data_IF_519366683509
#
_entry.id   IF_519366683509
#
_cell.length_a   1.000
_cell.length_b   1.000
_cell.length_c   1.000
_cell.angle_alpha   90.00
_cell.angle_beta   90.00
_cell.angle_gamma   90.00
#
_symmetry.space_group_name_H-M   'P 1'
#
loop_
_entity.id
_entity.type
_entity.pdbx_description
1 polymer ?
#
# COMPACT_ATOMS: atom_id res chain seq x y z
N UNK A 1 12.38 26.69 -1.25
CA UNK A 1 12.85 25.69 0.08
C UNK A 1 11.94 26.00 1.21
N UNK A 2 10.99 26.78 1.44
CA UNK A 2 10.68 27.35 2.78
C UNK A 2 9.59 26.60 2.82
N UNK A 3 8.27 26.62 1.80
CA UNK A 3 7.35 26.05 2.22
C UNK A 3 7.31 24.39 1.88
N UNK A 4 8.10 23.56 1.61
CA UNK A 4 8.37 22.14 2.31
C UNK A 4 8.45 21.68 3.32
N UNK A 5 8.81 22.63 4.07
CA UNK A 5 9.41 22.31 5.74
C UNK A 5 8.24 22.35 6.70
N UNK A 6 7.21 23.51 6.07
CA UNK A 6 5.72 23.33 7.00
C UNK A 6 4.69 22.30 6.55
N UNK A 7 4.77 21.70 5.49
CA UNK A 7 3.66 20.48 5.75
C UNK A 7 3.85 19.41 6.35
N UNK A 8 5.32 18.78 6.42
CA UNK A 8 6.18 18.05 7.11
C UNK A 8 6.36 17.86 8.90
N UNK A 9 5.27 19.05 9.49
CA UNK A 9 5.80 19.41 10.80
C UNK A 9 4.32 18.79 11.31
N UNK A 10 3.55 18.20 10.81
CA UNK A 10 2.63 17.89 11.46
C UNK A 10 2.31 16.14 11.08
N UNK A 11 2.60 15.60 10.08
CA UNK A 11 3.02 14.48 10.00
C UNK A 11 3.51 13.07 11.02
N UNK A 12 3.11 12.88 11.88
CA UNK A 12 3.79 11.37 12.84
C UNK A 12 4.32 10.10 12.11
N UNK A 13 5.26 10.65 11.45
CA UNK A 13 6.43 9.46 10.19
C UNK A 13 7.40 9.23 11.26
N UNK A 14 7.10 7.90 11.38
CA UNK A 14 8.60 7.08 12.11
C UNK A 14 9.63 6.31 10.86
N UNK A 15 10.45 6.41 10.62
CA UNK A 15 11.74 5.38 9.84
C UNK A 15 12.15 4.55 10.90
N UNK A 16 11.96 3.07 10.49
CA UNK A 16 12.36 2.43 11.56
C UNK A 16 13.44 1.01 10.31
N UNK A 17 14.51 1.22 10.75
CA UNK A 17 15.36 0.14 10.09
C UNK A 17 15.61 0.30 8.35
N UNK A 18 15.23 1.82 8.37
CA UNK A 18 15.33 2.38 6.83
C UNK A 18 16.62 3.33 6.55
N UNK A 19 17.50 2.92 5.53
CA UNK A 19 18.37 3.38 5.69
C UNK A 19 18.63 4.50 4.31
N UNK A 20 18.31 4.26 3.18
CA UNK A 20 18.68 4.25 2.19
C UNK A 20 16.89 5.42 1.65
N UNK A 21 17.56 6.80 1.68
CA UNK A 21 16.94 7.98 1.62
C UNK A 21 15.80 8.31 0.06
N UNK A 22 16.30 7.32 -0.79
CA UNK A 22 14.89 7.04 -2.14
C UNK A 22 13.95 6.67 -1.72
N UNK A 23 14.42 5.70 -0.44
CA UNK A 23 13.28 4.82 0.12
C UNK A 23 11.96 5.96 1.00
N UNK A 24 13.09 6.71 1.96
CA UNK A 24 12.20 7.69 2.70
C UNK A 24 11.34 8.67 1.79
N UNK A 25 11.90 8.98 0.78
CA UNK A 25 11.81 10.44 -0.09
C UNK A 25 10.67 9.86 -1.01
N UNK A 26 10.79 8.70 -1.56
CA UNK A 26 9.43 8.40 -2.35
C UNK A 26 8.03 8.13 -1.23
N UNK A 27 8.43 7.95 -0.29
CA UNK A 27 7.40 7.69 0.80
C UNK A 27 6.53 8.99 1.46
N UNK A 28 7.39 10.14 1.44
CA UNK A 28 7.03 10.76 1.87
C UNK A 28 6.43 11.93 0.87
N UNK A 29 6.87 11.66 -0.39
CA UNK A 29 6.13 12.70 -1.79
C UNK A 29 4.80 11.65 -1.80
N UNK A 30 4.65 10.31 -1.57
CA UNK A 30 3.66 10.08 -1.79
C UNK A 30 2.50 10.49 -0.54
N UNK A 31 3.02 10.17 0.42
CA UNK A 31 2.24 10.37 1.80
C UNK A 31 1.66 11.89 1.69
N UNK A 32 2.42 12.95 1.43
CA UNK A 32 1.69 14.40 0.89
C UNK A 32 0.20 14.60 0.24
N UNK A 33 0.19 13.56 -0.52
CA UNK A 33 -1.07 13.24 -1.60
C UNK A 33 -2.45 12.78 -0.96
N UNK A 34 -1.92 11.97 0.13
CA UNK A 34 -2.41 11.08 1.08
C UNK A 34 -3.30 12.28 2.46
N UNK A 35 -4.24 13.18 2.39
CA UNK A 35 -4.51 14.59 3.45
C UNK A 35 -5.32 13.92 4.54
N UNK A 36 -6.12 12.73 4.12
CA UNK A 36 -7.04 11.87 5.23
C UNK A 36 -5.89 11.27 5.97
N UNK A 37 -4.58 11.11 5.77
CA UNK A 37 -4.21 9.80 6.93
C UNK A 37 -2.83 11.21 7.84
N UNK A 38 -2.83 12.58 7.53
CA UNK A 38 -2.10 13.58 8.15
C UNK A 38 -2.19 12.73 9.80
N UNK A 39 -3.06 12.85 10.07
CA UNK A 39 -3.43 12.68 11.49
C UNK A 39 -3.21 11.94 12.32
N UNK A 40 -3.15 10.72 11.37
CA UNK A 40 -2.50 9.21 11.52
C UNK A 40 -0.77 9.33 11.52
N UNK A 41 -0.82 8.30 12.76
CA UNK A 41 0.92 8.17 13.47
C UNK A 41 1.43 6.54 12.60
N UNK A 42 2.32 7.17 11.15
CA UNK A 42 2.69 5.99 10.06
C UNK A 42 4.56 5.44 10.91
N UNK A 43 4.30 4.09 10.71
CA UNK A 43 5.69 3.45 11.07
C UNK A 43 5.92 2.90 9.48
N UNK A 44 7.04 3.12 8.87
CA UNK A 44 7.66 2.78 8.19
C UNK A 44 8.67 2.26 8.38
N UNK A 45 8.82 0.48 8.50
CA UNK A 45 9.41 -0.26 8.93
C UNK A 45 9.99 -1.37 8.14
N UNK A 46 11.06 -1.37 7.84
CA UNK A 46 11.93 -2.34 6.65
C UNK A 46 12.62 -3.58 7.46
N UNK A 47 12.21 -4.77 7.27
CA UNK A 47 12.56 -6.09 7.64
C UNK A 47 12.41 -7.50 6.35
N UNK A 48 13.62 -8.44 6.67
CA UNK A 48 12.86 -9.20 5.76
C UNK A 48 11.95 -9.49 6.03
N UNK A 49 11.15 -9.81 4.63
CA UNK A 49 9.21 -10.70 5.06
C UNK A 49 9.97 -11.36 3.89
N UNK A 50 9.05 -12.45 3.70
CA UNK A 50 9.14 -13.55 2.89
C UNK A 50 8.13 -13.51 2.08
N UNK A 51 6.85 -13.43 2.25
CA UNK A 51 5.28 -13.35 1.58
C UNK A 51 5.28 -11.89 1.17
N UNK A 52 5.83 -11.22 1.13
CA UNK A 52 5.72 -10.04 0.34
C UNK A 52 6.50 -8.55 0.43
N UNK A 53 6.30 -7.96 -0.15
CA UNK A 53 7.14 -7.24 -1.13
C UNK A 53 6.87 -5.39 0.05
N UNK A 54 5.76 -5.34 0.50
CA UNK A 54 5.46 -4.18 1.37
C UNK A 54 3.62 -5.05 2.29
N UNK A 55 3.57 -4.33 3.43
CA UNK A 55 1.97 -4.83 3.69
C UNK A 55 1.73 -3.80 4.67
N UNK A 56 0.88 -3.57 4.22
CA UNK A 56 0.09 -2.24 5.55
C UNK A 56 -0.73 -3.08 6.76
N UNK A 57 -0.82 -2.15 8.07
CA UNK A 57 -1.03 -2.90 9.15
C UNK A 57 -1.72 -1.67 9.92
N UNK A 58 -3.49 -1.74 10.75
CA UNK A 58 -2.85 -1.34 11.27
C UNK A 58 -2.09 -1.90 13.02
N UNK A 59 -2.33 -0.90 13.55
CA UNK A 59 -1.78 -1.48 14.83
C UNK A 59 -2.65 -0.80 16.44
N UNK A 60 -3.06 -2.57 17.06
CA UNK A 60 -4.21 -2.12 18.06
C UNK A 60 -4.02 -2.63 19.10
N UNK A 61 -4.07 -1.43 20.15
CA UNK A 61 -3.92 -2.08 21.43
C UNK A 61 -5.03 -2.82 22.12
N UNK A 62 -4.90 -3.53 23.13
CA UNK A 62 -6.33 -4.26 23.45
C UNK A 62 -7.00 -2.78 24.49
N UNK A 63 -6.12 -1.92 24.77
CA UNK A 63 -6.68 -0.47 25.05
C UNK A 63 -7.75 0.47 24.10
N UNK A 64 -7.33 0.06 23.39
CA UNK A 64 -8.17 0.69 21.89
C UNK A 64 -8.78 0.07 21.03
N UNK A 65 -9.43 -1.33 21.21
CA UNK A 65 -10.40 -2.25 20.84
C UNK A 65 -11.74 -1.50 20.39
N UNK A 66 -12.00 -0.78 21.64
CA UNK A 66 -13.37 -0.35 21.09
C UNK A 66 -13.47 1.21 20.35
N UNK A 67 -12.03 1.86 20.11
CA UNK A 67 -11.99 3.14 19.77
C UNK A 67 -11.26 2.95 17.86
N UNK A 68 -11.10 4.05 17.16
CA UNK A 68 -10.53 4.27 15.98
C UNK A 68 -8.99 3.44 15.75
N UNK A 69 -8.60 2.94 15.36
CA UNK A 69 -7.10 2.95 15.05
C UNK A 69 -6.73 4.34 14.90
N UNK A 70 -5.24 4.67 15.25
CA UNK A 70 -4.48 6.01 15.70
C UNK A 70 -3.56 5.34 15.03
N UNK A 71 -2.75 4.73 15.09
CA UNK A 71 -1.31 4.59 14.26
C UNK A 71 -1.49 3.07 13.51
N UNK A 72 -0.93 3.00 12.71
CA UNK A 72 -0.51 2.35 11.56
C UNK A 72 1.15 2.07 11.18
N UNK A 73 1.67 0.56 10.46
CA UNK A 73 2.38 0.03 9.98
C UNK A 73 2.70 -0.39 8.40
N UNK A 74 3.68 0.29 7.91
CA UNK A 74 3.80 -0.33 6.63
C UNK A 74 5.21 -1.11 6.90
N UNK A 75 5.42 -2.43 6.36
CA UNK A 75 5.87 -3.43 6.50
C UNK A 75 6.81 -3.21 5.47
N UNK A 76 7.99 -2.92 5.01
CA UNK A 76 8.92 -2.85 3.72
C UNK A 76 9.79 -3.89 3.86
N UNK A 77 10.01 -5.35 2.56
CA UNK A 77 10.65 -5.97 2.63
C UNK A 77 12.68 -5.48 2.06
N UNK A 78 13.20 -6.35 2.71
CA UNK A 78 14.43 -5.83 2.16
C UNK A 78 14.93 -6.39 0.60
N UNK A 79 14.50 -7.44 0.20
CA UNK A 79 14.38 -7.87 -1.32
C UNK A 79 12.64 -7.78 -2.00
N UNK A 80 12.12 -7.68 -2.64
CA UNK A 80 11.27 -7.52 -3.46
C UNK A 80 10.53 -9.49 -3.51
N UNK A 81 9.33 -9.35 -3.14
CA UNK A 81 8.61 -10.57 -2.86
C UNK A 81 8.66 -11.54 -3.52
N UNK A 82 9.54 -12.76 -3.55
CA UNK A 82 9.30 -14.40 -4.16
C UNK A 82 10.88 -14.05 -5.06
N UNK A 83 11.64 -13.22 -4.30
CA UNK A 83 13.13 -13.12 -4.76
C UNK A 83 14.11 -12.97 -3.57
N UNK A 84 15.00 -13.85 -4.15
CA UNK A 84 16.30 -13.49 -3.09
C UNK A 84 17.32 -12.59 -3.39
N UNK A 85 17.71 -11.99 -4.20
CA UNK A 85 18.79 -11.16 -4.63
C UNK A 85 18.05 -10.14 -5.36
N UNK A 86 16.76 -9.69 -5.83
CA UNK A 86 16.67 -8.27 -6.04
C UNK A 86 15.99 -7.54 -5.06
N UNK A 87 16.73 -6.34 -4.49
CA UNK A 87 16.75 -5.57 -3.36
C UNK A 87 15.45 -4.38 -3.57
N UNK A 88 14.61 -4.01 -2.56
CA UNK A 88 13.61 -2.90 -2.82
C UNK A 88 14.62 -1.99 -3.02
N UNK A 89 15.58 -1.29 -2.85
CA UNK A 89 16.66 -0.53 -2.79
C UNK A 89 16.94 -0.53 -4.10
N UNK A 90 17.26 -1.36 -5.08
CA UNK A 90 17.59 -1.15 -6.61
C UNK A 90 16.30 -0.61 -7.01
N UNK A 91 15.05 -1.07 -6.93
CA UNK A 91 13.52 -0.61 -7.51
C UNK A 91 13.72 0.68 -8.32
N UNK A 92 12.93 0.90 -9.40
CA UNK A 92 13.07 2.09 -10.20
C UNK A 92 11.69 2.82 -9.03
N UNK A 93 12.58 4.46 -9.03
CA UNK A 93 11.96 5.40 -7.92
C UNK A 93 9.76 5.05 -8.39
N UNK A 94 9.13 5.51 -9.79
CA UNK A 94 8.13 5.09 -9.68
C UNK A 94 7.77 3.93 -9.59
N UNK A 95 7.70 2.77 -9.56
CA UNK A 95 7.87 1.65 -8.99
C UNK A 95 7.73 1.34 -7.62
N UNK A 96 8.50 2.14 -6.77
CA UNK A 96 8.32 2.57 -5.02
C UNK A 96 7.18 3.15 -4.99
N UNK A 97 7.03 4.66 -5.60
CA UNK A 97 6.02 5.40 -5.48
C UNK A 97 4.96 4.40 -5.73
N UNK A 98 4.42 3.54 -6.68
CA UNK A 98 3.11 2.81 -6.89
C UNK A 98 2.59 2.09 -5.52
N UNK A 99 4.09 1.24 -5.32
CA UNK A 99 3.91 0.01 -4.31
C UNK A 99 3.59 0.83 -3.15
N UNK A 100 3.91 2.39 -2.60
CA UNK A 100 3.58 2.97 -1.29
C UNK A 100 2.31 3.59 -1.95
N UNK A 101 1.72 4.20 -2.68
CA UNK A 101 0.54 4.53 -3.17
C UNK A 101 -0.64 3.58 -2.87
N UNK A 102 -0.42 2.35 -3.23
CA UNK A 102 -1.31 1.28 -3.07
C UNK A 102 -1.29 0.86 -1.53
N UNK A 103 -0.35 1.07 -0.95
CA UNK A 103 -0.31 0.19 0.66
C UNK A 103 -0.79 1.58 1.72
N UNK A 104 -0.36 3.20 0.89
CA UNK A 104 -1.56 4.09 1.48
C UNK A 104 -2.66 4.17 0.80
N UNK A 105 -2.94 3.45 0.03
CA UNK A 105 -4.42 3.27 0.04
C UNK A 105 -5.28 2.07 0.60
N UNK A 106 -4.66 1.47 1.13
CA UNK A 106 -5.04 0.54 2.21
C UNK A 106 -5.59 1.15 3.34
N UNK A 107 -4.15 1.50 3.51
CA UNK A 107 -4.67 2.63 5.04
C UNK A 107 -5.88 3.43 4.72
N UNK A 108 -6.18 3.87 4.09
CA UNK A 108 -7.80 4.87 3.68
C UNK A 108 -8.53 4.09 3.93
N UNK A 109 -8.73 2.83 3.28
CA UNK A 109 -9.79 2.18 3.72
C UNK A 109 -9.98 1.74 5.03
N UNK A 110 -8.83 1.54 5.76
CA UNK A 110 -9.16 1.34 7.45
C UNK A 110 -9.65 2.39 7.92
N UNK A 111 -9.80 3.31 7.48
CA UNK A 111 -10.35 4.69 8.20
C UNK A 111 -11.86 4.32 8.56
N UNK A 112 -12.67 3.32 7.31
CA UNK A 112 -14.16 3.42 7.69
C UNK A 112 -14.12 2.59 9.01
N UNK A 113 -13.07 1.58 9.49
CA UNK A 113 -13.36 0.57 9.94
C UNK A 113 -12.90 1.03 12.13
N UNK A 114 -13.53 0.17 13.23
CA UNK A 114 -13.22 0.47 14.29
C UNK A 114 -11.94 -0.66 14.42
N UNK A 115 -11.42 -0.75 15.53
CA UNK A 115 -10.44 -1.80 15.71
C UNK A 115 -10.67 -3.22 15.82
N UNK A 116 -12.20 -3.66 15.90
CA UNK A 116 -13.01 -4.79 16.49
C UNK A 116 -12.72 -5.01 14.95
N UNK A 117 -13.35 -3.93 13.69
CA UNK A 117 -13.91 -4.40 12.49
C UNK A 117 -12.85 -4.58 11.73
N UNK A 118 -11.69 -3.99 11.99
CA UNK A 118 -10.18 -4.37 11.44
C UNK A 118 -9.77 -5.76 12.06
N UNK A 119 -10.42 -6.35 12.91
CA UNK A 119 -9.89 -7.74 13.28
C UNK A 119 -10.54 -8.81 12.64
N UNK A 120 -12.00 -8.66 12.20
CA UNK A 120 -13.12 -8.92 11.41
C UNK A 120 -12.12 -8.73 9.94
N UNK A 121 -11.65 -7.68 9.64
CA UNK A 121 -11.35 -7.67 8.21
C UNK A 121 -9.80 -8.00 7.91
N UNK A 122 -9.22 -8.37 8.35
CA UNK A 122 -8.27 -9.19 8.81
C UNK A 122 -8.35 -10.59 8.73
N UNK A 123 -9.51 -11.31 9.27
CA UNK A 123 -9.76 -12.45 9.22
C UNK A 123 -10.81 -12.82 7.89
N UNK A 124 -11.45 -12.17 7.44
CA UNK A 124 -12.29 -12.39 6.02
C UNK A 124 -10.89 -11.72 4.76
N UNK A 125 -9.82 -10.98 5.26
CA UNK A 125 -8.80 -11.01 4.03
C UNK A 125 -7.98 -12.03 3.88
N UNK A 126 -7.51 -13.38 4.83
CA UNK A 126 -7.14 -14.17 4.90
C UNK A 126 -7.86 -15.18 4.59
N UNK A 127 -9.09 -16.01 4.93
CA UNK A 127 -9.65 -16.83 4.60
C UNK A 127 -11.41 -16.37 3.50
N UNK A 128 -11.09 -15.29 2.36
CA UNK A 128 -12.09 -15.20 1.44
C UNK A 128 -11.06 -14.85 0.31
N UNK A 129 -11.68 -15.17 -0.52
CA UNK A 129 -10.62 -14.89 -2.11
C UNK A 129 -11.31 -13.41 -2.58
N UNK A 130 -12.49 -13.58 -2.31
CA UNK A 130 -13.53 -12.16 -3.14
C UNK A 130 -13.38 -11.51 -2.06
N UNK A 131 -13.34 -11.26 -0.89
CA UNK A 131 -12.43 -9.90 -0.05
C UNK A 131 -11.77 -9.72 -0.22
N UNK A 132 -10.62 -10.26 -0.20
CA UNK A 132 -8.90 -10.12 -0.29
C UNK A 132 -9.31 -8.84 -1.76
N UNK A 133 -9.71 -9.96 -3.02
CA UNK A 133 -9.41 -9.40 -4.33
C UNK A 133 -10.25 -7.77 -4.39
N UNK A 134 -11.71 -7.63 -3.38
CA UNK A 134 -12.02 -6.52 -3.68
C UNK A 134 -10.79 -5.64 -2.80
N UNK A 135 -10.55 -5.46 -1.27
CA UNK A 135 -9.86 -4.83 -0.72
C UNK A 135 -8.29 -4.42 -0.96
N UNK A 136 -7.61 -5.49 -2.18
CA UNK A 136 -6.81 -5.40 -3.58
C UNK A 136 -7.47 -3.79 -4.30
N UNK A 137 -8.41 -3.85 -5.07
CA UNK A 137 -9.19 -3.28 -5.77
C UNK A 137 -8.93 -1.92 -5.05
N UNK A 138 -10.14 -1.66 -4.10
CA UNK A 138 -9.98 -0.73 -3.53
C UNK A 138 -8.57 -0.24 -3.11
N UNK A 139 -7.93 -0.64 -3.06
CA UNK A 139 -6.08 0.04 -2.21
C UNK A 139 -5.72 0.58 -3.69
N UNK A 140 -5.70 0.44 -5.28
CA UNK A 140 -5.58 0.54 -6.73
C UNK A 140 -6.68 1.72 -6.62
N UNK A 141 -7.50 1.36 -6.54
CA UNK A 141 -8.49 2.44 -6.25
C UNK A 141 -8.09 3.86 -6.43
N UNK A 142 -8.07 4.23 -4.79
CA UNK A 142 -7.58 4.70 -3.94
C UNK A 142 -6.35 5.40 -4.29
N UNK A 143 -5.67 4.78 -4.88
CA UNK A 143 -4.21 5.01 -5.11
C UNK A 143 -4.22 6.06 -6.32
N UNK A 144 -5.36 5.44 -7.60
CA UNK A 144 -5.28 6.36 -8.94
C UNK A 144 -6.02 7.66 -8.27
N UNK A 145 -7.22 7.32 -7.59
CA UNK A 145 -7.90 8.88 -7.21
C UNK A 145 -7.03 10.23 -6.24
N UNK A 146 -6.20 9.34 -5.74
CA UNK A 146 -4.89 10.31 -5.41
C UNK A 146 -3.97 10.74 -6.12
N UNK A 147 -3.66 10.33 -7.90
CA UNK A 147 -3.12 11.24 -8.66
C UNK A 147 -2.18 10.35 -9.06
N UNK A 148 -1.92 8.68 -8.44
CA UNK A 148 -0.85 8.00 -8.46
C UNK A 148 -1.46 6.50 -9.79
N UNK A 149 -2.14 6.95 -11.15
CA UNK A 149 -2.34 5.79 -11.85
C UNK A 149 -1.46 5.26 -12.51
N UNK A 150 -0.57 6.55 -12.81
CA UNK A 150 0.61 6.14 -13.76
C UNK A 150 1.50 5.28 -13.27
N UNK A 151 2.02 5.22 -11.79
CA UNK A 151 2.57 4.95 -11.18
C UNK A 151 2.41 3.17 -10.64
N UNK A 152 0.94 2.99 -10.06
CA UNK A 152 0.32 2.09 -10.34
C UNK A 152 0.69 0.84 -11.60
N UNK A 153 0.04 1.82 -12.66
CA UNK A 153 0.73 1.31 -14.37
C UNK A 153 1.70 0.65 -14.09
N UNK A 154 3.02 1.55 -13.71
CA UNK A 154 4.36 1.11 -14.26
C UNK A 154 4.89 -0.11 -13.30
N UNK A 155 4.26 -0.11 -11.83
CA UNK A 155 4.39 -1.40 -10.95
C UNK A 155 3.99 -2.54 -11.49
N UNK A 156 3.02 -2.56 -12.25
CA UNK A 156 2.08 -3.88 -12.54
C UNK A 156 3.14 -4.37 -13.89
N UNK A 157 3.07 -3.24 -14.62
CA UNK A 157 4.05 -3.81 -15.90
C UNK A 157 5.34 -3.99 -15.46
N UNK A 158 6.14 -3.75 -14.53
CA UNK A 158 7.98 -3.84 -14.08
C UNK A 158 7.29 -4.99 -13.68
N UNK A 159 6.49 -5.40 -12.29
CA UNK A 159 6.83 -6.48 -11.67
C UNK A 159 6.12 -7.79 -12.69
N UNK A 160 5.04 -7.76 -13.69
CA UNK A 160 5.18 -8.52 -14.65
C UNK A 160 6.19 -8.93 -15.67
N UNK A 161 7.21 -7.78 -15.92
CA UNK A 161 7.95 -8.18 -16.87
C UNK A 161 9.34 -8.44 -16.24
N UNK A 162 9.37 -8.60 -14.78
CA UNK A 162 10.76 -8.57 -14.34
C UNK A 162 11.32 -10.09 -14.36
N UNK A 163 12.23 -10.10 -14.86
CA UNK A 163 13.01 -11.32 -15.02
C UNK A 163 13.31 -11.83 -13.55
N UNK A 164 14.21 -11.28 -12.36
CA UNK A 164 13.71 -11.63 -11.01
C UNK A 164 12.95 -11.26 -10.38
N UNK A 165 11.53 -11.34 -10.44
CA UNK A 165 10.53 -11.25 -10.05
C UNK A 165 9.66 -12.92 -10.44
N UNK A 166 9.72 -13.59 -8.72
CA UNK A 166 9.48 -14.73 -9.04
C UNK A 166 7.45 -15.02 -9.42
N UNK A 167 7.39 -16.20 -10.24
CA UNK A 167 6.04 -16.41 -10.54
C UNK A 167 5.11 -16.44 -10.09
N UNK A 168 5.64 -16.86 -8.41
CA UNK A 168 4.06 -16.81 -7.17
C UNK A 168 3.46 -15.16 -6.58
N UNK A 169 4.71 -14.40 -7.41
CA UNK A 169 3.76 -12.88 -7.01
C UNK A 169 3.48 -11.98 -8.20
N UNK A 170 3.60 -12.71 -9.66
CA UNK A 170 3.14 -12.85 -10.25
C UNK A 170 1.60 -13.34 -10.66
N UNK A 171 1.47 -14.19 -10.56
CA UNK A 171 0.15 -15.26 -10.30
C UNK A 171 -0.57 -14.30 -8.83
N UNK A 172 0.15 -13.69 -8.03
CA UNK A 172 -0.98 -13.03 -6.78
C UNK A 172 -1.33 -11.70 -7.40
N UNK A 173 -0.47 -11.02 -8.23
CA UNK A 173 -1.05 -9.78 -8.51
C UNK A 173 -2.21 -9.99 -9.63
N UNK A 174 -1.69 -10.90 -10.80
CA UNK A 174 -2.81 -10.95 -11.79
C UNK A 174 -3.94 -11.62 -10.78
N UNK A 175 -4.31 -12.05 -9.82
CA UNK A 175 -5.44 -12.85 -9.57
C UNK A 175 -6.15 -11.82 -8.81
N UNK A 176 -5.23 -10.89 -8.27
CA UNK A 176 -6.48 -10.16 -6.99
C UNK A 176 -6.39 -8.44 -7.04
N UNK A 177 -5.11 -8.05 -8.28
CA UNK A 177 -5.48 -6.64 -8.43
C UNK A 177 -5.35 -6.09 -9.51
N UNK A 178 -6.01 -5.05 -9.82
CA UNK A 178 -7.03 -4.45 -11.22
C UNK A 178 -5.76 -5.27 -12.23
N UNK A 179 -6.19 -5.26 -12.91
CA UNK A 179 -5.44 -5.33 -14.72
C UNK A 179 -4.80 -4.07 -14.82
N UNK A 180 -3.60 -3.97 -15.17
CA UNK A 180 -3.07 -2.86 -16.45
C UNK A 180 -4.58 -2.25 -17.08
N UNK A 181 -5.51 -2.82 -17.96
CA UNK A 181 -6.13 -2.19 -18.70
C UNK A 181 -7.52 -1.33 -17.76
N UNK A 182 -7.89 -2.43 -16.69
CA UNK A 182 -8.81 -1.58 -15.47
C UNK A 182 -8.25 -0.73 -15.01
N UNK A 183 -6.54 -0.32 -14.80
CA UNK A 183 -6.07 0.64 -13.89
C UNK A 183 -7.03 1.69 -15.21
N UNK A 184 -6.53 1.87 -16.31
CA UNK A 184 -6.40 2.66 -17.41
C UNK A 184 -7.98 3.01 -17.84
N UNK A 185 -8.48 2.44 -17.39
CA UNK A 185 -10.06 2.72 -17.88
C UNK A 185 -10.72 2.80 -16.27
N UNK A 186 -10.16 2.95 -15.43
CA UNK A 186 -10.70 3.40 -14.27
C UNK A 186 -10.92 5.14 -13.98
N UNK A 187 -12.25 5.09 -13.84
CA UNK A 187 -13.01 6.55 -13.89
C UNK A 187 -12.94 6.86 -12.37
N UNK A 188 -12.43 8.08 -11.74
CA UNK A 188 -12.39 8.43 -10.45
C UNK A 188 -14.10 8.94 -10.23
N UNK A 189 -14.71 9.06 -11.42
CA UNK A 189 -16.04 9.48 -10.66
C UNK A 189 -17.20 8.29 -10.17
N UNK A 190 -16.72 7.61 -10.55
CA UNK A 190 -17.53 5.83 -10.50
C UNK A 190 -16.69 5.14 -9.67
N UNK A 191 -18.02 4.91 -8.73
CA UNK A 191 -17.44 4.00 -7.37
C UNK A 191 -16.17 2.91 -8.08
N UNK A 192 -16.02 2.23 -7.55
CA UNK A 192 -14.99 0.84 -8.14
C UNK A 192 -15.99 -0.23 -8.09
N UNK A 193 -15.21 -1.12 -9.26
CA UNK A 193 -15.86 -1.92 -9.75
C UNK A 193 -16.29 -2.78 -8.92
N UNK A 194 -17.77 -2.83 -9.03
CA UNK A 194 -18.47 -4.04 -7.67
C UNK A 194 -18.35 -5.41 -8.58
N UNK A 195 -17.77 -6.13 -7.62
CA UNK A 195 -17.57 -7.53 -8.40
C UNK A 195 -18.62 -7.91 -8.47
N UNK A 196 -19.95 -8.57 -9.32
CA UNK A 196 -20.85 -9.38 -9.85
C UNK A 196 -21.08 -10.39 -8.62
N UNK A 197 -21.72 -10.22 -7.17
CA UNK A 197 -21.98 -11.11 -6.38
C UNK A 197 -22.39 -12.31 -7.05
N UNK A 198 -21.49 -13.57 -7.54
CA UNK A 198 -22.64 -14.46 -7.87
C UNK A 198 -22.55 -15.29 -6.70
#
# INVERSE_FOLDING_TARGET
MIMFNRFLINMKVKFKEIRNDKIKECFLNVLKEYEDLHDFSITLYQKRVKSSTMQAQPLISFRDIFRSVKKYRIKLGVYVSSSESLKVEDVPKKVLIGWFAHELGHLVDYLSYSSLGMIKYGLKYISSKSFKMKAEHEADYIAIKNGFKDEIIATKEWVLNHDLVGQKYKNVLNKYYLSIEQVELCNINEPPFQPVME
#
